data_IF_314741435375
#
_entry.id   IF_314741435375
#
_cell.length_a   1.000
_cell.length_b   1.000
_cell.length_c   1.000
_cell.angle_alpha   90.00
_cell.angle_beta   90.00
_cell.angle_gamma   90.00
#
_symmetry.space_group_name_H-M   'P 1'
#
loop_
_entity.id
_entity.type
_entity.pdbx_description
1 polymer ?
#
# COMPACT_ATOMS: atom_id res chain seq x y z
N UNK A 1 -40.50 -18.37 17.79
CA UNK A 1 -39.91 -17.11 17.03
C UNK A 1 -39.69 -16.28 18.18
N UNK A 2 -38.79 -16.75 19.34
CA UNK A 2 -38.44 -16.06 20.48
C UNK A 2 -36.93 -15.58 20.22
N UNK A 3 -35.68 -16.93 19.91
CA UNK A 3 -34.54 -16.51 20.11
C UNK A 3 -33.84 -15.71 18.84
N UNK A 4 -34.51 -15.44 18.35
CA UNK A 4 -33.88 -14.38 16.82
C UNK A 4 -33.87 -13.10 16.97
N UNK A 5 -34.80 -12.95 17.61
CA UNK A 5 -34.26 -11.30 18.55
C UNK A 5 -33.57 -10.86 19.36
N UNK A 6 -33.70 -12.06 19.69
CA UNK A 6 -32.64 -11.74 21.07
C UNK A 6 -31.22 -12.18 20.61
N UNK A 7 -30.66 -12.64 19.56
CA UNK A 7 -29.81 -12.66 18.82
C UNK A 7 -29.25 -11.70 18.22
N UNK A 8 -30.35 -10.82 17.37
CA UNK A 8 -30.21 -9.93 17.21
C UNK A 8 -29.67 -8.58 17.50
N UNK A 9 -30.59 -8.43 18.87
CA UNK A 9 -30.02 -7.28 20.05
C UNK A 9 -28.92 -7.70 20.55
N UNK A 10 -28.23 -8.91 20.77
CA UNK A 10 -26.81 -9.26 21.35
C UNK A 10 -25.75 -8.60 20.28
N UNK A 11 -26.06 -8.89 18.87
CA UNK A 11 -24.87 -8.47 17.92
C UNK A 11 -24.77 -7.06 17.70
N UNK A 12 -26.62 -6.55 17.97
CA UNK A 12 -26.18 -4.69 18.26
C UNK A 12 -24.83 -4.19 19.15
N UNK A 13 -25.45 -4.46 20.43
CA UNK A 13 -25.04 -4.08 21.43
C UNK A 13 -23.45 -4.30 21.61
N UNK A 14 -22.99 -5.61 20.93
CA UNK A 14 -21.53 -6.13 21.80
C UNK A 14 -20.87 -5.26 20.26
N UNK A 15 -21.25 -5.15 18.79
CA UNK A 15 -20.87 -4.45 17.58
C UNK A 15 -20.74 -2.67 17.75
N UNK A 16 -21.80 -2.19 18.28
CA UNK A 16 -21.62 -0.80 18.83
C UNK A 16 -20.45 -0.17 18.89
N UNK A 17 -19.80 -0.65 19.65
CA UNK A 17 -18.32 -0.04 20.73
C UNK A 17 -17.40 -0.37 19.54
N UNK A 18 -17.50 -1.13 18.69
CA UNK A 18 -16.29 -1.81 17.63
C UNK A 18 -16.98 -0.95 16.48
N UNK A 19 -17.69 -0.94 15.36
CA UNK A 19 -18.31 0.08 15.13
C UNK A 19 -17.85 1.82 15.11
N UNK A 20 -18.10 2.29 16.17
CA UNK A 20 -17.73 3.52 16.51
C UNK A 20 -16.24 3.76 16.62
N UNK A 21 -15.43 3.10 17.42
CA UNK A 21 -13.83 2.50 17.21
C UNK A 21 -13.97 2.82 15.92
N UNK A 22 -14.30 1.61 14.81
CA UNK A 22 -13.91 1.52 13.70
C UNK A 22 -14.23 2.88 12.95
N UNK A 23 -14.67 3.85 12.65
CA UNK A 23 -15.52 4.79 12.33
C UNK A 23 -14.14 6.12 12.59
N UNK A 24 -13.87 5.67 14.18
CA UNK A 24 -12.73 7.28 14.73
C UNK A 24 -11.70 6.88 14.00
N UNK A 25 -11.51 5.31 14.09
CA UNK A 25 -9.88 5.17 13.44
C UNK A 25 -9.59 5.82 12.00
N UNK A 26 -11.15 5.32 11.33
CA UNK A 26 -10.78 6.41 10.12
C UNK A 26 -10.75 7.66 9.89
N UNK A 27 -11.51 8.41 10.69
CA UNK A 27 -11.69 10.10 10.61
C UNK A 27 -10.24 10.75 10.68
N UNK A 28 -8.83 10.08 11.31
CA UNK A 28 -7.89 10.21 11.57
C UNK A 28 -6.66 10.38 10.57
N UNK A 29 -7.24 9.21 9.33
CA UNK A 29 -6.14 9.11 8.54
C UNK A 29 -5.88 9.64 7.20
N UNK A 30 -4.50 10.39 6.86
CA UNK A 30 -4.65 11.28 5.26
C UNK A 30 -4.68 10.25 4.64
N UNK A 31 -5.53 10.41 3.61
CA UNK A 31 -5.81 9.79 2.86
C UNK A 31 -4.56 9.52 1.84
N UNK A 32 -4.63 8.53 1.49
CA UNK A 32 -3.32 7.48 0.53
C UNK A 32 -2.99 8.75 -0.78
N UNK A 33 -1.96 9.01 -0.96
CA UNK A 33 -2.09 10.04 -2.11
C UNK A 33 -2.72 9.80 -3.14
N UNK A 34 -3.24 10.27 -4.24
CA UNK A 34 -3.73 9.65 -5.13
C UNK A 34 -2.85 9.49 -6.34
N UNK A 35 -1.89 9.78 -6.48
CA UNK A 35 -0.69 9.12 -6.96
C UNK A 35 -0.88 7.99 -7.06
N UNK A 36 -1.05 7.09 -5.62
CA UNK A 36 -0.31 5.33 -5.64
C UNK A 36 -1.64 4.68 -6.52
N UNK A 37 -2.87 4.92 -6.56
CA UNK A 37 -3.89 4.55 -7.25
C UNK A 37 -3.55 5.10 -8.96
N UNK A 38 -2.69 5.70 -9.20
CA UNK A 38 -2.41 6.04 -10.61
C UNK A 38 -1.26 4.90 -10.99
N UNK A 39 -0.60 4.28 -9.94
CA UNK A 39 0.32 3.18 -10.41
C UNK A 39 -0.34 2.06 -10.14
N UNK A 40 -1.42 1.67 -9.68
CA UNK A 40 -2.40 0.01 -10.38
C UNK A 40 -2.93 0.76 -11.83
N UNK A 41 -2.97 1.86 -12.68
CA UNK A 41 -2.84 2.19 -13.84
C UNK A 41 -1.59 1.68 -14.45
N UNK A 42 -0.80 1.63 -14.10
CA UNK A 42 0.42 1.61 -14.89
C UNK A 42 0.40 0.39 -15.17
N UNK A 43 0.55 -0.38 -13.73
CA UNK A 43 0.95 -1.73 -13.04
C UNK A 43 0.02 -2.62 -14.77
N UNK A 44 -1.28 -2.00 -14.78
CA UNK A 44 -1.90 -2.88 -15.76
C UNK A 44 -1.85 -2.44 -17.45
N UNK A 45 -1.59 -1.17 -17.64
CA UNK A 45 -1.02 -1.09 -18.50
C UNK A 45 0.54 -2.30 -19.10
N UNK A 46 0.93 -2.25 -18.48
CA UNK A 46 2.44 -3.45 -18.55
C UNK A 46 1.84 -4.79 -18.27
N UNK A 47 0.63 -4.71 -18.44
CA UNK A 47 0.22 -6.69 -18.09
C UNK A 47 0.51 -7.18 -17.80
N UNK A 48 0.32 -6.50 -15.95
CA UNK A 48 0.06 -7.18 -14.51
C UNK A 48 -1.05 -7.29 -14.69
N UNK A 49 -2.17 -8.74 -14.90
CA UNK A 49 -3.09 -9.32 -14.76
C UNK A 49 -3.24 -9.52 -13.35
N UNK A 50 -4.40 -9.41 -12.81
CA UNK A 50 -4.84 -10.48 -11.75
C UNK A 50 -5.89 -9.18 -10.83
N UNK A 51 -6.24 -9.57 -9.42
CA UNK A 51 -6.95 -8.73 -8.80
C UNK A 51 -6.34 -7.69 -8.04
N UNK A 52 -6.03 -6.71 -8.57
CA UNK A 52 -5.27 -5.53 -7.69
C UNK A 52 -6.11 -5.18 -6.31
N UNK A 53 -5.17 -4.73 -5.33
CA UNK A 53 -5.68 -4.62 -4.04
C UNK A 53 -5.13 -3.25 -3.81
N UNK A 54 -5.23 -2.20 -3.05
CA UNK A 54 -4.43 -1.25 -2.42
C UNK A 54 -5.03 -0.89 -1.24
N UNK A 55 -3.96 -1.49 0.03
CA UNK A 55 -4.52 -1.41 1.11
C UNK A 55 -3.36 0.09 1.84
N UNK A 56 -4.14 0.94 2.45
CA UNK A 56 -3.44 2.00 3.42
C UNK A 56 -2.93 1.36 4.46
N UNK A 57 -1.40 1.42 4.60
CA UNK A 57 -0.55 1.33 6.24
C UNK A 57 -0.08 2.91 6.66
N UNK A 58 -0.20 2.82 8.22
CA UNK A 58 0.20 3.72 8.87
C UNK A 58 1.18 3.51 9.28
N UNK A 59 2.12 4.31 8.98
CA UNK A 59 3.45 3.98 9.32
C UNK A 59 4.30 5.07 10.33
N UNK A 60 4.15 5.46 11.42
CA UNK A 60 4.37 6.66 12.10
C UNK A 60 5.56 7.00 11.98
N UNK A 61 6.64 6.93 11.16
CA UNK A 61 7.80 7.24 10.91
C UNK A 61 7.30 8.00 8.83
N UNK A 62 6.23 7.70 8.44
CA UNK A 62 6.04 7.59 7.19
C UNK A 62 4.73 8.62 6.85
N UNK A 63 4.71 9.58 5.39
CA UNK A 63 3.46 10.80 5.11
C UNK A 63 2.46 9.95 5.18
N UNK A 64 2.99 8.89 4.37
CA UNK A 64 2.08 7.83 3.49
C UNK A 64 2.64 6.78 3.62
N UNK A 65 1.83 5.46 3.59
CA UNK A 65 2.05 4.14 3.47
C UNK A 65 0.78 3.44 2.69
N UNK A 66 1.57 2.31 1.42
CA UNK A 66 0.11 1.67 1.26
C UNK A 66 0.49 0.20 0.51
N UNK A 67 0.42 -1.03 0.60
CA UNK A 67 0.85 -1.96 0.63
C UNK A 67 -0.36 -2.51 -1.27
N UNK A 68 0.03 -2.37 -2.35
CA UNK A 68 -0.68 -3.36 -3.57
C UNK A 68 -0.38 -4.88 -3.29
N UNK A 69 -1.45 -5.37 -3.37
CA UNK A 69 -1.47 -6.84 -3.27
C UNK A 69 -1.99 -7.17 -4.72
N UNK A 70 -0.95 -7.95 -5.05
CA UNK A 70 -1.27 -8.86 -6.80
C UNK A 70 -1.73 -10.08 -6.57
N UNK A 71 -2.49 -10.69 -7.00
CA UNK A 71 -3.36 -11.60 -6.86
C UNK A 71 -3.38 -12.13 -8.19
N UNK A 72 -2.51 -12.74 -8.88
CA UNK A 72 -2.26 -12.90 -10.19
C UNK A 72 -2.72 -14.52 -10.07
N UNK A 73 -2.65 -15.49 -8.92
CA UNK A 73 -2.97 -16.68 -9.25
C UNK A 73 -3.83 -17.46 -8.02
N UNK A 74 -5.31 -17.53 -7.46
CA UNK A 74 -5.60 -17.71 -6.10
C UNK A 74 -4.66 -18.36 -5.21
N UNK A 75 -3.36 -18.99 -5.79
CA UNK A 75 -2.20 -19.49 -4.73
C UNK A 75 -1.53 -19.03 -4.74
N UNK A 76 -1.25 -17.10 -5.07
CA UNK A 76 0.00 -16.96 -5.28
C UNK A 76 -0.38 -15.87 -5.11
N UNK A 77 -0.25 -14.81 -3.83
CA UNK A 77 -0.63 -13.48 -3.65
C UNK A 77 0.72 -13.03 -3.89
N UNK A 78 1.11 -11.69 -4.33
CA UNK A 78 2.13 -10.65 -4.09
C UNK A 78 2.23 -9.72 -3.46
N UNK A 79 3.06 -8.34 -2.69
CA UNK A 79 2.79 -7.73 -2.47
C UNK A 79 3.74 -6.57 -2.34
N UNK A 80 3.77 -5.84 -3.22
CA UNK A 80 4.49 -4.28 -3.20
C UNK A 80 4.12 -3.09 -2.37
N UNK A 81 4.88 -3.01 -1.62
CA UNK A 81 4.87 -1.66 -0.78
C UNK A 81 5.15 -0.44 -1.90
N UNK A 82 4.55 0.56 -1.09
CA UNK A 82 4.68 2.26 -1.63
C UNK A 82 5.11 3.03 -0.53
N UNK A 83 5.64 4.14 -0.43
CA UNK A 83 5.71 5.18 0.96
C UNK A 83 6.27 5.87 0.18
N UNK A 84 5.67 7.47 0.86
CA UNK A 84 5.88 8.87 0.80
C UNK A 84 6.04 9.22 2.18
N UNK A 85 7.39 10.00 1.85
CA UNK A 85 8.55 10.21 2.77
C UNK A 85 8.47 11.86 2.67
N UNK A 86 8.84 12.57 4.25
CA UNK A 86 8.45 14.19 4.16
C UNK A 86 9.68 14.71 3.52
N UNK A 87 10.78 14.21 3.29
CA UNK A 87 11.91 14.71 2.27
C UNK A 87 12.41 13.24 1.52
N UNK A 88 13.42 13.88 0.63
CA UNK A 88 14.49 13.03 0.08
C UNK A 88 15.41 12.38 0.93
N UNK A 89 15.45 13.03 1.67
CA UNK A 89 16.89 12.26 2.92
C UNK A 89 16.52 11.50 3.33
N UNK A 90 15.05 11.30 4.18
CA UNK A 90 13.91 10.42 4.70
C UNK A 90 14.00 9.40 3.82
N UNK A 91 13.34 9.31 2.46
CA UNK A 91 13.39 8.22 1.51
C UNK A 91 14.36 7.67 0.96
N UNK A 92 15.72 7.95 1.21
CA UNK A 92 17.28 7.79 0.98
C UNK A 92 17.61 6.79 2.12
N UNK A 93 17.46 7.42 3.25
CA UNK A 93 17.33 6.36 4.74
C UNK A 93 16.79 5.17 4.77
N UNK A 94 15.11 5.19 4.29
CA UNK A 94 14.87 4.41 4.29
C UNK A 94 14.53 3.07 3.22
N UNK A 95 15.32 3.92 2.13
CA UNK A 95 15.50 2.72 0.64
C UNK A 95 16.88 2.07 1.50
N UNK A 96 18.14 2.30 2.18
CA UNK A 96 19.07 1.51 2.69
C UNK A 96 18.37 0.23 3.83
N UNK A 97 17.77 0.83 4.29
CA UNK A 97 17.07 -0.04 5.34
C UNK A 97 16.40 -1.07 4.69
N UNK A 98 15.59 -0.66 3.35
CA UNK A 98 14.61 -1.50 2.56
C UNK A 98 15.47 -2.81 1.99
N UNK A 99 16.91 -1.98 1.68
CA UNK A 99 17.57 -3.19 1.02
C UNK A 99 18.38 -4.26 1.61
N UNK A 100 18.49 -3.46 3.19
CA UNK A 100 19.26 -4.58 4.07
C UNK A 100 18.22 -5.54 4.50
N UNK A 101 16.93 -5.36 3.75
CA UNK A 101 16.32 -6.79 4.42
C UNK A 101 16.42 -7.57 3.69
N UNK A 102 16.51 -8.82 4.01
CA UNK A 102 16.75 -10.34 2.78
C UNK A 102 15.32 -10.53 2.35
N UNK A 103 14.19 -9.90 2.55
CA UNK A 103 12.92 -10.09 2.31
C UNK A 103 12.48 -9.13 1.26
N UNK A 104 13.04 -8.40 0.99
CA UNK A 104 12.91 -7.24 0.18
C UNK A 104 13.90 -7.78 -1.26
N UNK A 105 13.56 -7.94 -2.43
CA UNK A 105 13.79 -8.17 -3.56
C UNK A 105 14.51 -7.39 -4.57
N UNK A 106 13.86 -6.15 -4.40
CA UNK A 106 13.29 -4.93 -5.38
C UNK A 106 13.31 -3.59 -4.62
N UNK A 107 13.51 -2.53 -4.57
CA UNK A 107 13.46 -1.36 -3.91
C UNK A 107 13.97 -0.34 -5.07
N UNK A 108 12.86 1.14 -5.26
CA UNK A 108 13.20 1.94 -5.75
C UNK A 108 12.89 3.04 -5.48
N UNK A 109 13.57 4.23 -5.53
CA UNK A 109 13.40 5.62 -5.16
C UNK A 109 13.28 6.13 -6.36
N UNK A 110 12.14 7.53 -6.06
CA UNK A 110 12.47 8.55 -6.98
C UNK A 110 11.67 9.99 -6.43
N UNK A 111 12.21 10.45 -6.06
CA UNK A 111 12.31 11.95 -5.17
C UNK A 111 11.75 10.93 -3.57
N UNK A 112 10.80 11.93 -3.09
CA UNK A 112 10.24 11.45 -1.71
C UNK A 112 9.39 10.10 -1.81
N UNK A 113 9.86 9.27 -3.01
CA UNK A 113 8.60 8.61 -3.09
C UNK A 113 9.45 7.18 -3.50
N UNK A 114 9.09 5.91 -2.66
CA UNK A 114 9.97 5.16 -2.60
C UNK A 114 9.18 3.58 -2.87
N UNK A 115 9.23 2.33 -3.63
CA UNK A 115 8.52 1.30 -3.91
C UNK A 115 9.70 0.20 -3.36
N UNK A 116 8.80 -0.88 -2.60
CA UNK A 116 9.50 -2.66 -2.36
C UNK A 116 8.91 -3.43 -2.24
N UNK A 117 9.41 -4.71 -3.68
CA UNK A 117 8.55 -5.26 -3.95
C UNK A 117 9.05 -6.61 -2.98
N UNK A 118 8.32 -7.26 -2.26
CA UNK A 118 8.30 -8.52 -1.22
C UNK A 118 7.49 -9.81 -1.93
N UNK A 119 8.44 -10.32 -2.57
CA UNK A 119 7.58 -12.26 -3.22
C UNK A 119 8.14 -12.94 -2.36
N UNK A 120 7.13 -13.81 -2.24
CA UNK A 120 7.17 -14.93 -1.41
C UNK A 120 8.87 -16.02 -2.25
N UNK A 121 8.64 -15.64 -3.84
CA UNK A 121 9.46 -16.46 -4.23
C UNK A 121 10.08 -15.22 -5.55
N UNK A 122 11.03 -15.31 -5.62
CA UNK A 122 11.65 -14.33 -6.87
C UNK A 122 11.34 -14.26 -8.27
N UNK A 123 10.83 -13.08 -8.16
CA UNK A 123 9.89 -13.14 -9.73
C UNK A 123 10.52 -12.00 -10.38
N UNK A 124 11.91 -11.55 -11.34
CA UNK A 124 12.73 -10.91 -11.89
C UNK A 124 11.90 -10.48 -13.25
N UNK A 125 11.04 -10.66 -14.02
CA UNK A 125 10.37 -10.53 -14.90
C UNK A 125 8.91 -9.79 -14.00
N UNK A 126 8.29 -9.89 -12.80
CA UNK A 126 7.00 -9.07 -12.14
C UNK A 126 7.82 -8.00 -11.92
N UNK A 127 9.09 -8.47 -11.36
CA UNK A 127 9.60 -7.17 -10.57
C UNK A 127 9.83 -5.85 -12.11
N UNK A 128 10.68 -6.37 -12.96
CA UNK A 128 10.98 -5.42 -13.94
C UNK A 128 10.21 -4.61 -14.07
N UNK A 129 8.44 -5.44 -14.64
CA UNK A 129 7.48 -4.93 -15.21
C UNK A 129 6.84 -3.83 -13.86
N UNK A 130 7.02 -3.45 -12.39
CA UNK A 130 6.38 -3.19 -11.26
C UNK A 130 7.34 -1.81 -11.34
N UNK A 131 8.76 -2.04 -11.36
CA UNK A 131 10.15 -1.04 -11.59
C UNK A 131 9.71 0.13 -12.70
N UNK A 132 8.84 -0.86 -13.85
CA UNK A 132 9.05 0.26 -14.88
C UNK A 132 7.95 0.95 -14.82
N UNK A 133 6.76 0.32 -14.28
CA UNK A 133 5.26 0.88 -13.63
C UNK A 133 5.79 2.14 -12.97
N UNK A 134 6.27 1.90 -11.66
CA UNK A 134 6.78 3.12 -10.93
C UNK A 134 7.57 4.30 -11.46
N UNK A 135 8.69 3.64 -12.40
CA UNK A 135 9.28 4.87 -13.18
C UNK A 135 8.33 5.50 -13.91
N UNK A 136 7.42 5.30 -14.48
CA UNK A 136 6.55 6.28 -15.47
C UNK A 136 4.86 6.41 -14.73
N UNK A 137 5.06 6.26 -13.73
CA UNK A 137 4.00 7.69 -12.44
C UNK A 137 3.98 8.36 -12.79
N UNK A 138 3.25 9.12 -13.04
CA UNK A 138 3.19 11.04 -12.65
C UNK A 138 3.11 11.52 -11.66
N UNK A 139 4.02 11.79 -10.66
CA UNK A 139 4.20 12.44 -9.53
C UNK A 139 3.84 13.82 -10.13
N UNK A 140 2.93 14.51 -8.43
CA UNK A 140 2.96 15.94 -8.33
C UNK A 140 4.29 16.22 -8.66
N UNK A 141 4.36 17.96 -9.12
CA UNK A 141 5.21 18.52 -9.28
C UNK A 141 6.04 18.71 -7.59
N UNK A 142 7.40 18.21 -7.58
CA UNK A 142 8.02 18.47 -6.19
C UNK A 142 7.58 19.99 -5.66
N UNK A 143 6.54 20.40 -5.04
CA UNK A 143 6.49 22.01 -4.53
C UNK A 143 7.10 21.73 -3.39
N UNK A 144 8.61 21.59 -3.09
CA UNK A 144 9.27 21.89 -2.01
C UNK A 144 9.27 23.40 -1.57
N UNK A 145 8.00 22.69 -0.28
CA UNK A 145 7.87 24.31 0.33
C UNK A 145 9.24 24.96 0.81
N UNK A 146 9.63 26.11 0.06
CA UNK A 146 10.60 26.83 1.13
C UNK A 146 10.07 27.12 2.49
#
# INVERSE_FOLDING_TARGET
MKYVRIIETIFGILFFPFIWIYERLIEGKPPSPPEFWLFIGELRKRGVIGQLQMQELHIEELSSSAIVILDLNPSKSEVVSLFKCDSVEAANRKLVELESNPLMFYSKQRDCYLMSVTFLEPNDQLAAKVVEAFGAFELPPNTSLN
#
